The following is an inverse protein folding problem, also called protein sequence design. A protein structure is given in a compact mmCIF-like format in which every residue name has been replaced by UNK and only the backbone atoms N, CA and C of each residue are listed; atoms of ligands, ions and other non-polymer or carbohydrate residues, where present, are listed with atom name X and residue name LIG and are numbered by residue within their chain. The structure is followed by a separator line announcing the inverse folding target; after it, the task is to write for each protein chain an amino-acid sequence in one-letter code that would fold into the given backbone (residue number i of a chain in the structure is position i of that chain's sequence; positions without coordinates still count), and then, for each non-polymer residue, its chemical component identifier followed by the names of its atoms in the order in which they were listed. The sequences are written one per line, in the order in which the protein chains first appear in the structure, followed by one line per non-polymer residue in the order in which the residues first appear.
data_IF_539692042187
#
_entry.id   IF_539692042187
#
_cell.length_a   1.000
_cell.length_b   1.000
_cell.length_c   1.000
_cell.angle_alpha   90.00
_cell.angle_beta   90.00
_cell.angle_gamma   90.00
#
_symmetry.space_group_name_H-M   'P 1'
#
loop_
_entity.id
_entity.type
_entity.pdbx_description
1 polymer ?
#
# COMPACT_ATOMS: atom_id res chain seq x y z
N UNK A 1 11.45 34.59 28.59
CA UNK A 1 11.44 33.03 28.74
C UNK A 1 10.69 32.34 27.48
N UNK A 2 11.62 32.06 26.24
CA UNK A 2 11.35 31.74 25.22
C UNK A 2 11.01 30.57 25.32
N UNK A 3 9.83 29.61 25.58
CA UNK A 3 9.72 28.23 25.59
C UNK A 3 10.36 27.54 24.52
N UNK A 4 11.18 26.94 24.29
CA UNK A 4 11.54 25.53 23.88
C UNK A 4 10.93 24.92 23.14
N UNK A 5 10.61 25.17 21.80
CA UNK A 5 9.78 24.46 21.09
C UNK A 5 10.18 23.59 20.51
N UNK A 6 9.92 22.29 21.71
CA UNK A 6 10.78 21.14 21.09
C UNK A 6 9.73 20.68 20.22
N UNK A 7 9.94 19.50 18.85
CA UNK A 7 9.50 18.90 18.46
C UNK A 7 9.82 17.44 18.82
N UNK A 8 8.58 16.44 18.35
CA UNK A 8 9.03 14.98 18.71
C UNK A 8 8.57 14.90 17.76
N UNK A 9 9.29 13.86 16.61
CA UNK A 9 8.90 12.84 15.48
C UNK A 9 8.54 11.23 16.38
N UNK A 10 7.33 10.56 16.18
CA UNK A 10 7.03 9.14 16.44
C UNK A 10 6.99 8.68 15.49
N UNK A 11 7.63 7.43 14.95
CA UNK A 11 7.37 6.31 13.82
C UNK A 11 7.16 5.00 14.34
N UNK A 12 5.91 4.72 14.21
CA UNK A 12 5.84 3.38 14.24
C UNK A 12 6.27 2.16 13.15
N UNK A 13 7.11 1.88 13.33
CA UNK A 13 8.52 1.11 12.47
C UNK A 13 7.66 -0.06 11.53
N UNK A 14 6.13 -0.73 12.23
CA UNK A 14 5.89 -1.67 11.59
C UNK A 14 4.27 -1.08 10.80
N UNK A 15 4.08 0.06 10.88
CA UNK A 15 2.80 0.13 11.09
C UNK A 15 2.18 0.04 9.34
N UNK A 16 2.89 0.43 8.62
CA UNK A 16 2.59 -0.50 6.95
C UNK A 16 2.21 -1.94 7.06
N UNK A 17 3.55 -2.83 7.51
CA UNK A 17 3.66 -4.58 7.47
C UNK A 17 1.82 -4.67 8.14
N UNK A 18 1.63 -4.03 9.63
CA UNK A 18 0.49 -4.05 10.37
C UNK A 18 -0.87 -4.03 9.27
N UNK A 19 -1.01 -2.79 9.30
CA UNK A 19 -2.26 -2.31 8.43
C UNK A 19 -1.97 -3.18 6.83
N UNK A 20 -1.20 -3.60 6.09
CA UNK A 20 -1.40 -4.77 4.92
C UNK A 20 -2.12 -6.18 5.75
N UNK A 21 -1.30 -6.79 6.53
CA UNK A 21 -1.76 -7.91 7.46
C UNK A 21 -3.02 -7.94 8.20
N UNK A 22 -3.65 -6.72 8.31
CA UNK A 22 -5.40 -6.16 8.91
C UNK A 22 -5.92 -6.15 7.56
N UNK A 23 -5.53 -5.46 6.68
CA UNK A 23 -6.56 -5.39 5.42
C UNK A 23 -6.97 -6.79 4.73
N UNK A 24 -5.82 -7.74 5.21
CA UNK A 24 -5.69 -9.43 4.32
C UNK A 24 -6.71 -9.68 5.06
N UNK A 25 -6.46 -10.23 6.71
CA UNK A 25 -7.43 -10.57 7.58
C UNK A 25 -8.89 -9.94 7.75
N UNK A 26 -9.02 -8.92 7.63
CA UNK A 26 -10.50 -8.44 7.05
C UNK A 26 -11.01 -9.04 5.97
N UNK A 27 -10.17 -9.25 4.63
CA UNK A 27 -11.17 -9.92 3.78
C UNK A 27 -11.07 -11.33 3.88
N UNK A 28 -10.51 -11.85 4.54
CA UNK A 28 -10.18 -13.35 4.17
C UNK A 28 -11.78 -13.39 5.80
N UNK A 29 -12.01 -12.61 6.72
CA UNK A 29 -13.05 -13.00 7.18
C UNK A 29 -14.47 -12.16 6.86
N UNK A 30 -14.23 -11.85 5.65
CA UNK A 30 -15.44 -10.92 5.52
C UNK A 30 -16.07 -9.85 6.14
N UNK A 31 -14.85 -9.28 6.76
CA UNK A 31 -15.16 -8.26 7.58
C UNK A 31 -15.19 -6.49 6.99
N UNK A 32 -16.36 -5.87 7.61
CA UNK A 32 -16.53 -4.50 6.73
C UNK A 32 -16.06 -4.74 5.12
N UNK A 33 -16.34 -5.85 4.61
CA UNK A 33 -16.64 -5.83 3.14
C UNK A 33 -17.93 -5.34 2.53
N UNK A 34 -18.14 -4.54 1.67
CA UNK A 34 -19.18 -3.45 1.17
C UNK A 34 -19.30 -3.57 -0.20
N UNK A 35 -18.27 -4.39 -1.09
CA UNK A 35 -18.91 -4.44 -2.13
C UNK A 35 -17.99 -5.90 -3.21
N UNK A 36 -18.82 -6.51 -4.29
CA UNK A 36 -18.10 -7.71 -4.28
C UNK A 36 -17.77 -7.84 -6.21
N UNK A 37 -17.08 -8.28 -6.65
CA UNK A 37 -16.82 -8.47 -7.22
C UNK A 37 -16.68 -9.41 -8.14
N UNK A 38 -17.52 -9.92 -9.79
CA UNK A 38 -18.26 -11.21 -9.88
C UNK A 38 -17.41 -11.49 -11.42
N UNK A 39 -16.96 -12.47 -11.59
CA UNK A 39 -16.26 -12.83 -12.83
C UNK A 39 -16.74 -14.58 -13.23
N UNK A 40 -16.97 -15.25 -14.11
CA UNK A 40 -17.41 -16.24 -14.82
C UNK A 40 -18.72 -16.92 -13.62
N UNK A 41 -19.28 -15.90 -13.29
CA UNK A 41 -20.36 -16.60 -11.99
C UNK A 41 -20.10 -16.94 -10.88
N UNK A 42 -19.07 -16.40 -10.70
CA UNK A 42 -18.20 -16.61 -9.31
C UNK A 42 -17.98 -15.21 -8.66
N UNK A 43 -17.92 -15.31 -7.18
CA UNK A 43 -18.06 -13.98 -6.32
C UNK A 43 -17.23 -14.04 -5.46
N UNK A 44 -16.19 -12.74 -5.20
CA UNK A 44 -15.38 -12.20 -4.17
C UNK A 44 -15.92 -11.17 -3.37
N UNK A 45 -15.86 -11.21 -2.23
CA UNK A 45 -15.96 -9.77 -1.31
C UNK A 45 -14.99 -9.27 -1.39
N UNK A 46 -15.63 -7.84 -1.27
CA UNK A 46 -14.26 -6.75 -1.06
C UNK A 46 -14.55 -5.47 -0.23
N UNK A 47 -13.51 -4.71 -0.22
CA UNK A 47 -13.71 -3.44 0.64
C UNK A 47 -13.05 -2.07 -0.37
N UNK A 48 -14.11 -1.48 -0.55
CA UNK A 48 -14.39 -0.41 -1.73
C UNK A 48 -12.48 0.47 -1.32
N UNK A 49 -12.60 0.76 -0.42
CA UNK A 49 -11.43 1.59 -0.05
C UNK A 49 -10.23 0.91 -0.94
N UNK A 50 -9.36 -0.69 -0.38
CA UNK A 50 -8.74 -0.89 -0.95
C UNK A 50 -8.80 -1.09 -2.55
N UNK A 51 -9.65 -1.65 -2.91
CA UNK A 51 -10.21 -1.24 -4.48
C UNK A 51 -9.50 0.23 -5.04
N UNK A 52 -10.44 1.16 -4.78
CA UNK A 52 -10.30 2.51 -5.45
C UNK A 52 -9.09 2.80 -5.12
N UNK A 53 -7.87 2.68 -3.66
CA UNK A 53 -6.47 2.93 -3.89
C UNK A 53 -5.96 2.21 -4.65
N UNK A 54 -6.10 0.89 -5.09
CA UNK A 54 -5.30 0.39 -6.11
C UNK A 54 -5.89 0.40 -8.12
N UNK A 55 -6.90 0.94 -7.94
CA UNK A 55 -7.19 1.34 -9.20
C UNK A 55 -8.43 2.37 -9.58
N UNK A 56 -7.87 3.69 -9.95
CA UNK A 56 -8.25 4.43 -10.71
C UNK A 56 -9.66 4.52 -11.40
N UNK A 57 -10.39 3.68 -12.07
CA UNK A 57 -11.00 3.29 -12.59
C UNK A 57 -12.39 2.56 -11.80
N UNK A 58 -11.93 1.64 -10.71
CA UNK A 58 -12.54 1.02 -10.09
C UNK A 58 -13.41 2.54 -8.88
N UNK A 59 -12.45 3.18 -8.38
CA UNK A 59 -12.40 4.38 -7.42
C UNK A 59 -13.37 5.18 -8.23
N UNK A 60 -13.54 4.93 -9.17
CA UNK A 60 -14.40 6.01 -10.50
C UNK A 60 -15.97 4.98 -10.39
N UNK A 61 -15.36 3.94 -10.38
CA UNK A 61 -16.74 2.86 -11.04
C UNK A 61 -17.77 2.83 -9.31
N UNK A 62 -16.83 2.89 -8.31
CA UNK A 62 -17.50 2.19 -7.05
C UNK A 62 -18.23 3.97 -5.75
N UNK A 63 -17.14 4.61 -6.43
CA UNK A 63 -17.83 6.28 -6.07
C UNK A 63 -19.29 6.62 -6.39
N UNK A 64 -19.49 6.28 -7.67
CA UNK A 64 -20.86 6.79 -8.10
C UNK A 64 -22.02 6.03 -7.47
N UNK A 65 -21.79 4.99 -7.08
CA UNK A 65 -22.71 3.98 -6.36
C UNK A 65 -22.86 4.21 -5.19
N UNK A 66 -24.46 4.91 -4.55
CA UNK A 66 -24.92 4.82 -3.59
C UNK A 66 -25.52 3.19 -2.74
N UNK A 67 -25.70 2.47 -3.81
CA UNK A 67 -25.77 1.19 -2.92
C UNK A 67 -25.02 1.00 -1.83
N UNK A 68 -25.60 0.17 -1.14
CA UNK A 68 -24.64 0.05 0.55
C UNK A 68 -23.47 -1.52 0.06
N UNK A 69 -23.78 -2.34 -0.86
CA UNK A 69 -23.26 -2.96 -1.20
C UNK A 69 -23.28 -3.35 -3.15
N UNK A 70 -22.40 -2.67 -3.77
CA UNK A 70 -22.90 -3.12 -5.23
C UNK A 70 -22.17 -4.13 -5.72
N UNK A 71 -22.64 -5.08 -6.77
CA UNK A 71 -21.74 -6.14 -7.13
C UNK A 71 -21.21 -5.75 -8.51
N UNK A 72 -20.26 -5.35 -9.21
CA UNK A 72 -19.37 -5.61 -9.87
C UNK A 72 -19.36 -6.84 -10.91
N UNK A 73 -19.79 -6.39 -12.15
CA UNK A 73 -19.84 -7.81 -12.87
C UNK A 73 -18.65 -7.82 -13.62
N UNK A 74 -17.06 -8.18 -14.04
CA UNK A 74 -16.24 -8.43 -15.09
C UNK A 74 -16.61 -9.20 -16.28
N UNK A 75 -16.72 -8.53 -17.14
CA UNK A 75 -17.02 -9.08 -18.34
C UNK A 75 -15.75 -9.70 -18.87
N UNK A 76 -15.29 -10.56 -19.43
CA UNK A 76 -14.07 -11.32 -20.14
C UNK A 76 -12.65 -11.41 -19.30
N UNK A 77 -12.93 -11.44 -17.51
CA UNK A 77 -11.76 -11.40 -16.67
C UNK A 77 -12.09 -12.68 -16.36
N UNK A 78 -11.18 -13.67 -16.29
CA UNK A 78 -11.19 -15.07 -15.54
C UNK A 78 -11.56 -14.87 -14.28
N UNK A 79 -11.98 -16.02 -13.81
CA UNK A 79 -11.94 -15.58 -12.25
C UNK A 79 -11.10 -16.42 -11.29
N UNK A 80 -9.99 -16.67 -11.89
CA UNK A 80 -8.99 -17.07 -11.61
C UNK A 80 -7.60 -15.57 -11.83
N UNK A 81 -8.08 -14.71 -12.52
CA UNK A 81 -7.25 -13.83 -12.65
C UNK A 81 -8.00 -12.92 -11.89
N UNK A 82 -9.03 -12.61 -11.51
CA UNK A 82 -9.59 -11.87 -10.60
C UNK A 82 -9.13 -11.61 -9.29
N UNK A 83 -8.91 -13.20 -9.11
CA UNK A 83 -8.25 -14.14 -7.50
C UNK A 83 -7.01 -13.78 -7.60
N UNK A 84 -6.16 -13.22 -8.66
CA UNK A 84 -4.53 -12.92 -8.37
C UNK A 84 -4.32 -11.37 -8.66
N UNK A 85 -5.43 -10.64 -8.99
CA UNK A 85 -5.73 -9.44 -8.84
C UNK A 85 -6.31 -9.30 -7.19
N UNK A 86 -6.76 -9.77 -6.67
CA UNK A 86 -7.06 -9.40 -5.09
C UNK A 86 -6.22 -10.20 -4.56
N UNK A 87 -5.19 -11.12 -4.68
CA UNK A 87 -4.41 -11.02 -3.97
C UNK A 87 -3.37 -10.23 -3.87
N UNK A 88 -2.80 -9.72 -5.43
CA UNK A 88 -1.62 -8.57 -5.40
C UNK A 88 -2.54 -7.37 -4.96
N UNK A 89 -3.94 -6.72 -4.72
CA UNK A 89 -4.30 -5.79 -4.61
C UNK A 89 -4.29 -5.52 -2.79
N UNK A 90 -4.06 -6.20 -2.14
CA UNK A 90 -4.53 -6.52 -0.29
C UNK A 90 -3.19 -7.06 -0.21
N UNK A 91 -2.06 -8.03 -0.75
CA UNK A 91 -0.74 -7.94 -0.48
C UNK A 91 0.30 -7.39 -1.28
N UNK A 92 0.23 -6.76 -2.18
CA UNK A 92 1.21 -6.13 -2.96
C UNK A 92 2.15 -7.10 -3.66
N UNK A 93 1.83 -8.27 -4.07
CA UNK A 93 2.44 -9.08 -4.68
C UNK A 93 1.57 -10.55 -4.50
N UNK A 94 2.29 -11.39 -6.14
CA UNK A 94 1.23 -12.14 -6.28
C UNK A 94 2.20 -13.56 -7.08
N UNK A 95 1.97 -14.26 -6.88
CA UNK A 95 2.51 -15.71 -7.60
C UNK A 95 2.17 -16.26 -8.93
N UNK A 96 1.80 -16.35 -9.77
CA UNK A 96 1.34 -16.74 -11.25
C UNK A 96 2.34 -17.34 -12.45
N UNK A 97 1.23 -18.38 -12.99
CA UNK A 97 2.56 -19.25 -14.02
C UNK A 97 2.73 -18.26 -15.05
N UNK A 98 3.64 -18.64 -16.09
CA UNK A 98 4.00 -18.48 -17.18
C UNK A 98 2.88 -17.95 -18.31
N UNK A 99 2.44 -19.09 -18.30
CA UNK A 99 1.14 -19.49 -19.28
C UNK A 99 -0.17 -18.37 -18.73
N UNK A 100 -0.27 -17.46 -17.49
CA UNK A 100 -1.11 -16.85 -16.84
C UNK A 100 -0.74 -15.46 -17.09
N UNK A 101 0.36 -14.77 -16.83
CA UNK A 101 1.01 -14.09 -17.21
C UNK A 101 0.27 -13.18 -18.01
N UNK A 102 0.12 -13.13 -19.38
CA UNK A 102 -0.39 -12.57 -20.27
C UNK A 102 -1.34 -12.18 -20.14
N UNK A 103 -2.04 -12.76 -19.68
CA UNK A 103 -3.63 -12.72 -19.53
C UNK A 103 -4.10 -12.34 -18.39
N UNK A 104 -3.56 -12.35 -17.34
CA UNK A 104 -3.26 -11.77 -15.73
C UNK A 104 -3.55 -10.04 -16.16
N UNK A 105 -1.84 -9.71 -16.91
CA UNK A 105 -1.52 -7.95 -17.29
C UNK A 105 -2.65 -7.78 -18.17
N UNK A 106 -3.32 -8.45 -19.29
CA UNK A 106 -4.38 -7.86 -19.89
C UNK A 106 -5.96 -7.47 -18.99
N UNK A 107 -6.13 -8.58 -17.64
CA UNK A 107 -7.12 -8.22 -16.69
C UNK A 107 -6.56 -6.62 -16.14
N UNK A 108 -5.78 -6.68 -15.26
CA UNK A 108 -4.98 -5.88 -14.81
C UNK A 108 -5.28 -4.41 -15.72
N UNK A 109 -4.44 -4.54 -16.78
CA UNK A 109 -4.68 -3.42 -17.83
C UNK A 109 -6.31 -2.47 -17.96
N UNK A 110 -6.83 -3.64 -18.14
CA UNK A 110 -8.10 -3.37 -18.13
C UNK A 110 -8.87 -2.66 -17.15
N UNK A 111 -8.49 -2.86 -16.03
CA UNK A 111 -8.80 -2.51 -14.35
C UNK A 111 -8.05 -1.30 -13.84
N UNK A 112 -7.39 -0.76 -14.90
CA UNK A 112 -6.29 -0.07 -14.50
C UNK A 112 -5.21 0.05 -13.29
N UNK A 113 -5.06 -1.13 -12.72
CA UNK A 113 -4.78 -1.66 -11.39
C UNK A 113 -2.86 -0.83 -11.58
N UNK A 114 -2.96 -0.01 -10.43
CA UNK A 114 -1.51 0.24 -10.27
C UNK A 114 -0.77 -0.56 -10.14
N UNK A 115 0.74 -0.30 -10.26
CA UNK A 115 1.83 -0.97 -10.35
C UNK A 115 2.16 -2.25 -11.63
N UNK A 116 0.83 -2.67 -12.55
CA UNK A 116 1.04 -3.80 -13.43
C UNK A 116 0.61 -2.90 -14.71
N UNK A 117 0.10 -1.52 -14.77
CA UNK A 117 0.05 -0.86 -16.04
C UNK A 117 0.90 0.26 -16.27
N UNK A 118 1.22 0.55 -17.52
CA UNK A 118 2.19 1.77 -17.86
C UNK A 118 1.40 3.22 -18.00
N UNK A 119 0.35 3.13 -17.87
CA UNK A 119 -0.73 4.45 -17.60
C UNK A 119 -0.76 5.45 -16.42
N UNK A 120 0.44 5.96 -16.23
CA UNK A 120 -0.24 7.36 -15.91
C UNK A 120 -0.45 7.94 -14.29
N UNK A 121 0.10 7.91 -13.69
CA UNK A 121 0.34 8.74 -12.50
C UNK A 121 2.19 9.52 -12.99
N UNK A 122 1.69 10.52 -13.46
CA UNK A 122 2.82 11.32 -13.83
C UNK A 122 2.57 12.88 -13.02
N UNK A 123 3.04 12.48 -11.85
CA UNK A 123 2.96 13.46 -10.65
C UNK A 123 4.14 12.52 -9.19
N UNK A 124 5.38 12.34 -9.21
CA UNK A 124 6.47 13.24 -9.16
C UNK A 124 7.07 12.95 -10.41
N UNK A 125 7.54 13.78 -11.19
CA UNK A 125 8.90 13.82 -12.04
C UNK A 125 9.93 14.68 -10.76
N UNK A 126 9.95 14.92 -9.59
CA UNK A 126 11.61 15.47 -9.16
C UNK A 126 12.73 14.11 -9.42
N UNK A 127 13.25 14.23 -10.22
CA UNK A 127 14.32 13.52 -10.75
C UNK A 127 15.62 14.07 -10.08
N UNK A 128 15.82 13.22 -9.40
CA UNK A 128 17.12 12.76 -8.82
C UNK A 128 18.14 11.61 -9.12
N UNK A 129 18.10 11.42 -10.25
CA UNK A 129 19.51 9.71 -10.48
C UNK A 129 20.52 10.11 -9.81
N UNK A 130 20.60 8.48 -9.53
CA UNK A 130 21.95 8.27 -9.65
C UNK A 130 23.03 8.17 -10.44
N UNK A 131 23.76 8.61 -10.79
CA UNK A 131 25.19 7.30 -10.04
C UNK A 131 26.65 7.94 -9.42
N UNK A 132 27.16 6.91 -8.68
CA UNK A 132 28.23 6.74 -7.99
C UNK A 132 29.84 7.62 -8.72
N UNK A 133 30.65 8.27 -7.88
CA UNK A 133 32.06 8.59 -8.69
C UNK A 133 32.31 9.38 -7.43
N UNK A 134 33.31 9.12 -6.23
CA UNK A 134 34.08 9.42 -5.14
C UNK A 134 35.62 10.51 -5.67
N UNK A 135 36.26 10.93 -5.30
CA UNK A 135 35.82 11.52 -3.97
C UNK A 135 36.17 13.49 -3.87
N UNK A 136 36.20 14.21 -2.23
CA UNK A 136 36.85 14.76 -2.12
C UNK A 136 36.30 15.28 -0.58
N UNK A 137 36.91 15.57 0.55
CA UNK A 137 37.21 15.60 1.96
C UNK A 137 36.37 16.84 2.79
N UNK A 138 35.65 16.43 3.33
CA UNK A 138 35.52 17.32 4.60
C UNK A 138 34.87 16.97 5.94
N UNK A 139 34.70 17.44 7.12
CA UNK A 139 35.15 16.54 8.21
C UNK A 139 34.10 15.89 8.93
N UNK A 140 34.17 14.53 9.41
CA UNK A 140 34.07 13.91 10.71
C UNK A 140 33.33 14.64 11.50
N UNK A 141 32.29 15.20 12.36
CA UNK A 141 32.04 15.44 13.50
C UNK A 141 31.24 14.17 14.31
N UNK A 142 32.11 13.86 15.53
CA UNK A 142 31.87 12.96 15.85
C UNK A 142 30.37 12.72 16.86
N UNK A 143 29.20 11.88 16.74
CA UNK A 143 27.98 12.13 17.81
C UNK A 143 28.82 11.94 18.88
N UNK A 144 28.19 13.17 19.87
CA UNK A 144 28.69 13.15 21.50
C UNK A 144 27.35 11.76 21.16
N UNK A 145 27.92 10.66 22.48
CA UNK A 145 27.06 9.94 23.00
C UNK A 145 26.62 10.16 24.11
N UNK A 146 25.40 10.87 24.71
CA UNK A 146 24.67 11.17 25.94
C UNK A 146 23.97 9.81 26.08
N UNK A 147 24.64 9.21 27.07
CA UNK A 147 23.74 7.66 27.70
C UNK A 147 22.84 8.44 28.55
N UNK A 148 21.60 8.74 28.41
CA UNK A 148 20.78 8.41 30.19
C UNK A 148 20.17 7.46 30.07
N UNK A 149 20.42 6.67 31.34
CA UNK A 149 19.39 5.81 32.16
C UNK A 149 18.40 6.07 33.07
N UNK A 150 17.39 5.16 32.11
CA UNK A 150 16.49 4.98 33.20
C UNK A 150 14.94 5.13 33.03
N UNK A 151 13.86 4.67 33.21
CA UNK A 151 12.31 4.63 33.95
C UNK A 151 11.88 3.88 32.93
N UNK A 152 11.00 2.52 33.14
CA UNK A 152 10.30 1.63 32.80
C UNK A 152 9.63 2.14 31.70
N UNK A 153 9.26 2.68 30.59
CA UNK A 153 8.51 2.73 30.08
C UNK A 153 7.96 2.16 29.20
N UNK A 154 7.00 1.13 29.19
CA UNK A 154 6.67 0.32 28.28
C UNK A 154 6.52 1.16 26.88
N UNK A 155 7.43 0.91 26.00
CA UNK A 155 7.86 1.33 24.39
C UNK A 155 6.82 -0.02 23.66
N UNK A 156 5.46 0.36 23.75
CA UNK A 156 5.05 -0.78 22.66
C UNK A 156 6.33 -1.00 21.50
N UNK A 157 5.95 -2.49 21.86
CA UNK A 157 6.56 -2.84 20.64
C UNK A 157 6.38 -2.13 19.09
N UNK A 158 7.88 -1.74 18.73
CA UNK A 158 7.89 -0.88 17.37
C UNK A 158 8.27 0.07 17.26
N UNK A 159 7.88 1.44 18.80
CA UNK A 159 7.43 2.76 18.56
C UNK A 159 9.18 2.91 18.41
N UNK A 160 9.37 4.26 17.61
CA UNK A 160 10.71 5.32 17.88
C UNK A 160 10.86 6.36 18.26
N UNK A 161 11.48 7.20 18.37
CA UNK A 161 10.83 8.53 19.02
C UNK A 161 12.10 9.20 18.97
N UNK A 162 12.15 10.26 18.00
CA UNK A 162 13.22 11.08 17.18
C UNK A 162 13.04 12.58 17.38
N UNK A 163 13.96 13.33 18.58
CA UNK A 163 13.56 14.71 18.08
C UNK A 163 14.49 15.61 16.95
N UNK A 164 13.23 16.41 16.60
CA UNK A 164 13.29 17.34 15.52
C UNK A 164 13.86 18.86 16.40
N UNK A 165 14.62 19.56 15.31
CA UNK A 165 15.72 20.59 15.44
C UNK A 165 14.57 21.90 15.36
#
# INVERSE_FOLDING_TARGET
MAGDNQHFCLRWNNHQSTLISVFDTLLESGTLVDCTLAAEGQYLKAHKVVLSACSPYLELLLSQHYEKHPIVILKDVKFQELKSMMDYMYRGEVNISQDQLSTFLKAAESLQIKGLTDGGGNEDSTASSAPVKAPVATPVRKPIQQSITRGPSTVAQGLTIERRP
#
